data_IF_319888191129
#
_entry.id   IF_319888191129
#
_cell.length_a   1.000
_cell.length_b   1.000
_cell.length_c   1.000
_cell.angle_alpha   90.00
_cell.angle_beta   90.00
_cell.angle_gamma   90.00
#
_symmetry.space_group_name_H-M   'P 1'
#
loop_
_entity.id
_entity.type
_entity.pdbx_description
1 polymer ?
#
# COMPACT_ATOMS: atom_id res chain seq x y z
N UNK A 1 -6.99 -1.72 -30.09
CA UNK A 1 -6.14 -2.82 -30.17
C UNK A 1 -5.27 -2.76 -31.82
N UNK A 2 -5.37 -1.87 -32.38
CA UNK A 2 -4.33 -1.61 -33.31
C UNK A 2 -3.37 -0.90 -33.20
N UNK A 3 -3.85 0.34 -32.17
CA UNK A 3 -3.82 1.37 -31.57
C UNK A 3 -2.04 1.04 -30.36
N UNK A 4 -2.06 0.14 -29.63
CA UNK A 4 -1.17 -0.09 -28.61
C UNK A 4 0.28 -0.73 -29.43
N UNK A 5 0.18 -1.46 -30.87
CA UNK A 5 1.30 -1.93 -31.82
C UNK A 5 1.56 -0.66 -32.52
N UNK A 6 0.54 0.79 -32.83
CA UNK A 6 1.84 1.93 -33.70
C UNK A 6 1.48 2.73 -33.31
N UNK A 7 0.97 3.48 -31.74
CA UNK A 7 1.35 4.92 -31.47
C UNK A 7 1.56 4.54 -30.40
N UNK A 8 2.61 4.39 -29.73
CA UNK A 8 3.25 4.68 -28.48
C UNK A 8 4.75 6.10 -28.88
N UNK A 9 3.75 6.90 -29.16
CA UNK A 9 4.34 8.56 -29.05
C UNK A 9 5.54 8.82 -27.57
N UNK A 10 6.68 7.96 -27.76
CA UNK A 10 7.74 8.85 -26.53
C UNK A 10 8.46 9.64 -27.19
N UNK A 11 7.96 10.99 -26.79
CA UNK A 11 9.00 11.81 -27.11
C UNK A 11 10.43 11.98 -26.51
N UNK A 12 11.45 11.86 -27.12
CA UNK A 12 12.31 12.23 -26.74
C UNK A 12 12.86 13.63 -26.77
N UNK A 13 12.75 14.01 -25.85
CA UNK A 13 13.45 15.55 -25.37
C UNK A 13 15.19 15.09 -26.17
N UNK A 14 15.98 15.99 -27.37
CA UNK A 14 17.15 15.02 -27.70
C UNK A 14 17.85 16.72 -27.24
N UNK A 15 19.00 16.59 -26.54
CA UNK A 15 20.20 17.43 -25.85
C UNK A 15 20.32 18.83 -27.70
N UNK A 16 20.57 19.83 -26.92
CA UNK A 16 20.85 20.76 -28.17
C UNK A 16 22.12 20.78 -28.45
N UNK A 17 22.98 20.57 -29.09
CA UNK A 17 24.16 20.90 -29.98
C UNK A 17 24.46 21.49 -31.39
N UNK A 18 24.90 23.00 -31.24
CA UNK A 18 24.85 23.40 -33.12
C UNK A 18 23.97 24.42 -33.60
N UNK A 19 23.87 25.19 -33.20
CA UNK A 19 24.02 26.51 -34.47
C UNK A 19 23.87 26.71 -35.67
N UNK A 20 21.83 26.58 -35.49
CA UNK A 20 21.51 26.88 -36.93
C UNK A 20 20.16 26.80 -37.13
N UNK A 21 19.80 28.57 -37.51
CA UNK A 21 18.01 28.82 -37.65
C UNK A 21 17.55 27.95 -38.95
N UNK A 22 16.59 26.97 -38.61
CA UNK A 22 15.68 26.74 -38.92
C UNK A 22 14.47 25.24 -38.64
N UNK A 23 13.43 25.38 -38.98
CA UNK A 23 12.28 25.28 -38.14
C UNK A 23 12.29 24.12 -37.61
N UNK A 24 12.31 23.56 -36.06
CA UNK A 24 12.20 22.63 -35.53
C UNK A 24 11.11 22.37 -35.41
N UNK A 25 10.42 20.64 -36.32
CA UNK A 25 9.71 19.98 -36.40
C UNK A 25 9.88 18.68 -35.17
N UNK A 26 9.15 18.35 -33.75
CA UNK A 26 9.28 17.30 -33.09
C UNK A 26 9.97 16.40 -34.22
N UNK A 27 10.71 15.75 -34.06
CA UNK A 27 11.37 13.87 -34.55
C UNK A 27 10.34 13.14 -33.71
N UNK A 28 9.05 12.32 -34.51
CA UNK A 28 8.87 11.22 -34.03
C UNK A 28 9.24 10.29 -34.57
N UNK A 29 9.82 9.23 -33.25
CA UNK A 29 10.28 7.74 -33.66
C UNK A 29 8.78 6.80 -32.94
N UNK A 30 9.14 5.96 -34.32
CA UNK A 30 8.16 4.98 -33.89
C UNK A 30 8.78 2.97 -33.36
N UNK A 31 8.64 2.89 -32.09
CA UNK A 31 8.82 1.34 -31.98
C UNK A 31 7.91 0.44 -31.72
N UNK A 32 7.94 -0.85 -32.10
CA UNK A 32 7.45 -1.97 -32.04
C UNK A 32 7.86 -2.92 -30.94
N UNK A 33 6.96 -3.04 -30.58
CA UNK A 33 7.22 -4.34 -29.33
C UNK A 33 6.05 -5.16 -29.53
N UNK A 34 5.95 -6.56 -28.86
CA UNK A 34 5.43 -7.46 -28.14
C UNK A 34 4.30 -7.07 -26.96
N UNK A 35 5.14 -6.81 -25.97
CA UNK A 35 4.66 -6.22 -24.78
C UNK A 35 4.87 -5.12 -24.22
N UNK A 36 4.66 -4.60 -23.18
CA UNK A 36 4.41 -3.05 -22.91
C UNK A 36 4.25 -3.37 -20.99
N UNK A 37 5.38 -2.99 -20.11
CA UNK A 37 5.18 -2.71 -19.22
C UNK A 37 5.36 -1.47 -18.31
N UNK A 38 4.58 -0.75 -18.46
CA UNK A 38 4.40 0.71 -17.76
C UNK A 38 4.50 0.32 -16.24
N UNK A 39 5.85 1.34 -16.23
CA UNK A 39 6.37 0.88 -14.76
C UNK A 39 7.06 2.44 -14.86
N UNK A 40 6.58 3.34 -15.26
CA UNK A 40 6.94 4.41 -15.77
C UNK A 40 6.60 5.67 -13.83
N UNK A 41 6.69 4.61 -13.05
CA UNK A 41 6.34 5.79 -11.52
C UNK A 41 4.98 6.50 -11.31
N UNK A 42 5.08 7.85 -10.82
CA UNK A 42 3.83 8.35 -10.68
C UNK A 42 3.26 8.94 -11.63
N UNK A 43 3.67 8.89 -12.96
CA UNK A 43 3.33 9.29 -14.00
C UNK A 43 2.30 8.10 -14.93
N UNK A 44 2.93 7.50 -14.48
CA UNK A 44 1.63 6.20 -14.76
C UNK A 44 0.83 6.14 -16.34
N UNK A 45 1.68 6.07 -17.29
CA UNK A 45 1.42 6.81 -18.69
C UNK A 45 0.37 5.63 -18.99
N UNK A 46 0.30 4.42 -18.84
CA UNK A 46 -0.72 3.89 -19.27
C UNK A 46 -2.09 4.38 -18.44
N UNK A 47 -2.30 4.23 -17.24
CA UNK A 47 -3.66 4.99 -16.56
C UNK A 47 -3.73 6.06 -16.87
N UNK A 48 -3.39 7.33 -16.87
CA UNK A 48 -3.41 8.91 -17.09
C UNK A 48 -3.41 8.79 -18.48
N UNK A 49 -2.98 8.63 -19.56
CA UNK A 49 -2.74 8.97 -20.97
C UNK A 49 -3.75 8.22 -21.97
N UNK A 50 -3.61 7.26 -21.49
CA UNK A 50 -4.30 6.03 -22.63
C UNK A 50 -5.42 5.30 -22.07
N UNK A 51 -5.54 4.81 -20.82
CA UNK A 51 -6.64 4.07 -20.21
C UNK A 51 -7.84 5.54 -19.57
N UNK A 52 -7.05 6.36 -19.40
CA UNK A 52 -7.57 7.16 -18.34
C UNK A 52 -8.30 6.47 -17.13
N UNK A 53 -8.49 5.51 -16.74
CA UNK A 53 -8.70 4.90 -15.15
C UNK A 53 -8.43 5.18 -13.94
N UNK A 54 -7.06 5.99 -14.11
CA UNK A 54 -6.72 6.74 -12.53
C UNK A 54 -7.70 7.39 -11.53
N UNK A 55 -8.18 6.79 -10.30
CA UNK A 55 -8.29 7.41 -9.41
C UNK A 55 -7.95 7.85 -8.15
N UNK A 56 -7.73 9.17 -8.04
CA UNK A 56 -7.46 9.34 -6.27
C UNK A 56 -8.19 9.29 -5.16
N UNK A 57 -7.53 8.64 -4.12
CA UNK A 57 -8.25 8.60 -2.78
C UNK A 57 -8.43 10.00 -2.08
N UNK A 58 -9.91 10.09 -1.76
CA UNK A 58 -10.17 11.44 -1.28
C UNK A 58 -9.68 11.33 0.36
N UNK A 59 -10.06 10.37 0.63
CA UNK A 59 -9.92 10.63 2.11
C UNK A 59 -8.14 10.28 2.41
N UNK A 60 -7.39 10.04 1.81
CA UNK A 60 -5.84 9.92 1.74
C UNK A 60 -5.42 11.12 1.11
N UNK A 61 -5.56 12.59 1.13
CA UNK A 61 -5.61 13.52 0.34
C UNK A 61 -4.43 14.10 1.04
N UNK A 62 -3.38 13.89 1.20
CA UNK A 62 -2.20 14.56 2.22
C UNK A 62 -0.79 14.80 1.22
N UNK A 63 -0.43 15.69 1.98
CA UNK A 63 0.70 16.09 0.65
C UNK A 63 2.24 15.95 2.05
N UNK A 64 3.04 15.83 1.44
CA UNK A 64 4.20 15.60 2.33
C UNK A 64 5.18 16.76 2.34
N UNK A 65 6.14 17.00 2.96
CA UNK A 65 6.89 17.68 3.13
C UNK A 65 8.62 17.23 3.15
N UNK A 66 9.61 17.15 2.56
CA UNK A 66 10.86 16.75 2.97
C UNK A 66 12.23 17.57 2.95
N UNK A 67 13.47 17.10 3.90
CA UNK A 67 14.66 17.67 3.33
C UNK A 67 15.86 16.85 3.96
N UNK A 68 16.37 16.84 3.56
CA UNK A 68 17.71 16.08 4.17
C UNK A 68 18.79 17.11 4.98
N UNK A 69 18.82 16.63 6.37
CA UNK A 69 19.82 16.98 7.17
C UNK A 69 20.75 16.21 7.43
N UNK A 70 21.86 16.70 8.20
CA UNK A 70 23.11 15.96 8.17
C UNK A 70 23.73 16.86 10.27
N UNK A 71 24.37 15.59 10.82
CA UNK A 71 24.00 15.64 12.21
C UNK A 71 23.14 15.22 13.11
N UNK A 72 22.37 14.65 12.82
CA UNK A 72 21.04 13.91 13.48
C UNK A 72 21.74 12.91 14.48
N UNK A 73 21.12 12.74 15.66
CA UNK A 73 21.13 11.55 16.26
C UNK A 73 21.27 10.25 15.95
N UNK A 74 21.64 9.46 16.77
CA UNK A 74 21.03 8.19 16.23
C UNK A 74 20.09 7.28 17.00
N UNK A 75 18.97 6.65 16.63
CA UNK A 75 18.17 6.00 16.93
C UNK A 75 18.78 4.62 18.23
N UNK A 76 18.16 4.86 18.73
CA UNK A 76 18.74 3.32 20.10
C UNK A 76 19.60 3.21 19.83
N UNK A 77 21.26 3.52 19.85
CA UNK A 77 22.30 3.19 19.83
C UNK A 77 22.48 2.13 20.90
N UNK A 78 23.41 0.80 19.82
CA UNK A 78 23.67 0.13 20.99
C UNK A 78 22.84 -1.41 20.92
N UNK A 79 21.80 -1.13 20.33
CA UNK A 79 20.49 -2.28 19.97
C UNK A 79 20.25 -2.63 18.56
N UNK A 80 19.67 -3.75 18.65
CA UNK A 80 19.36 -4.21 17.05
C UNK A 80 18.34 -3.50 16.09
N UNK A 81 17.77 -2.69 16.77
CA UNK A 81 17.21 -1.61 16.27
C UNK A 81 18.37 -0.33 16.24
N UNK A 82 19.01 -0.31 16.63
CA UNK A 82 20.24 0.80 16.25
C UNK A 82 19.82 1.29 14.16
N UNK A 83 19.83 2.58 14.50
CA UNK A 83 19.48 3.32 13.24
C UNK A 83 18.29 2.77 12.39
N UNK A 84 17.06 2.68 12.82
CA UNK A 84 16.03 2.06 12.40
C UNK A 84 15.59 3.85 11.90
N UNK A 85 14.15 3.63 11.18
CA UNK A 85 13.59 4.31 11.04
C UNK A 85 13.14 4.73 12.12
N UNK A 86 12.25 6.16 12.42
CA UNK A 86 11.32 6.39 13.03
C UNK A 86 10.27 7.20 12.26
N UNK A 87 9.27 6.76 13.22
CA UNK A 87 8.15 7.54 12.76
C UNK A 87 6.90 8.27 13.68
N UNK A 88 6.38 9.27 13.62
CA UNK A 88 5.57 9.66 14.66
C UNK A 88 4.48 10.49 14.15
N UNK A 89 3.39 10.37 15.26
CA UNK A 89 2.58 11.33 15.05
C UNK A 89 2.59 12.70 15.62
N UNK A 90 1.89 13.79 14.92
CA UNK A 90 2.49 15.14 15.43
C UNK A 90 1.20 15.45 16.72
N UNK A 91 1.86 16.47 17.33
CA UNK A 91 0.85 16.21 18.32
C UNK A 91 -0.30 17.21 18.72
N UNK A 92 -0.47 17.72 16.91
CA UNK A 92 -1.83 18.24 16.80
C UNK A 92 -3.00 17.85 15.79
N UNK A 93 -2.67 15.86 16.20
CA UNK A 93 -3.57 14.98 15.04
C UNK A 93 -3.54 15.84 13.63
N UNK A 94 -2.39 16.74 12.70
CA UNK A 94 -3.06 17.12 11.66
C UNK A 94 -2.10 16.00 10.34
N UNK A 95 -1.22 14.97 10.79
CA UNK A 95 -0.63 14.21 10.05
C UNK A 95 0.64 13.36 11.12
N UNK A 96 2.02 13.33 10.26
CA UNK A 96 2.94 12.60 10.84
C UNK A 96 4.02 12.36 10.74
N UNK A 97 5.50 12.63 11.04
CA UNK A 97 6.63 12.74 10.78
C UNK A 97 7.48 11.19 10.45
N UNK A 98 8.51 10.97 9.71
CA UNK A 98 9.49 10.37 9.86
C UNK A 98 10.97 11.10 9.64
N UNK A 99 11.21 10.20 10.25
CA UNK A 99 13.18 10.07 9.84
C UNK A 99 13.81 8.73 9.88
N UNK A 100 14.37 9.35 8.90
CA UNK A 100 14.76 7.76 7.75
C UNK A 100 16.70 8.23 7.52
N UNK A 101 17.47 7.29 8.42
CA UNK A 101 18.60 7.32 8.58
C UNK A 101 19.40 6.36 7.07
N UNK A 102 20.30 7.35 6.22
CA UNK A 102 21.01 7.18 5.30
C UNK A 102 22.40 6.79 5.55
N UNK A 103 23.03 5.73 3.97
CA UNK A 103 24.61 5.62 4.14
C UNK A 103 24.99 6.31 4.27
N UNK A 104 25.38 7.92 3.96
CA UNK A 104 26.31 8.87 3.75
C UNK A 104 26.44 9.60 4.73
N UNK A 105 25.44 9.68 6.04
CA UNK A 105 25.34 10.02 7.09
C UNK A 105 24.49 11.18 7.36
N UNK A 106 23.65 11.41 6.52
CA UNK A 106 22.36 12.32 6.66
C UNK A 106 21.12 11.41 6.45
N UNK A 107 20.65 12.31 6.91
CA UNK A 107 19.24 11.66 7.53
C UNK A 107 17.83 12.60 6.22
N UNK A 108 16.76 11.45 5.83
CA UNK A 108 15.60 11.87 5.16
C UNK A 108 14.59 12.28 6.01
N UNK A 109 14.07 13.48 6.76
CA UNK A 109 13.18 14.06 7.54
C UNK A 109 12.13 14.62 6.96
N UNK A 110 10.83 14.03 7.10
CA UNK A 110 9.81 14.90 6.29
C UNK A 110 8.70 14.56 7.21
N UNK A 111 7.51 15.32 6.88
CA UNK A 111 5.74 15.38 7.16
C UNK A 111 5.11 15.37 6.29
N UNK A 112 4.08 14.25 6.67
CA UNK A 112 2.90 14.38 5.45
C UNK A 112 1.47 14.97 6.69
N UNK A 113 0.91 15.91 6.00
CA UNK A 113 -0.26 16.41 6.39
C UNK A 113 -1.33 16.44 5.90
N UNK A 114 -2.79 16.43 6.27
CA UNK A 114 -3.51 16.63 5.12
C UNK A 114 -3.68 17.74 4.65
N UNK A 115 -3.87 17.43 3.04
CA UNK A 115 -3.55 18.77 2.00
C UNK A 115 -4.36 19.82 2.24
N UNK A 116 -5.58 19.90 2.65
CA UNK A 116 -6.66 21.19 2.77
C UNK A 116 -5.93 22.14 4.20
N UNK A 117 -5.64 20.90 5.29
CA UNK A 117 -4.86 21.40 6.53
C UNK A 117 -3.50 22.54 6.35
N UNK A 118 -2.87 21.42 5.60
CA UNK A 118 -1.87 22.06 5.29
C UNK A 118 -1.85 23.52 4.29
N UNK A 119 -2.65 23.65 3.83
CA UNK A 119 -2.86 24.77 2.75
C UNK A 119 -3.29 26.17 3.60
N UNK A 120 -4.30 25.67 4.85
CA UNK A 120 -4.52 26.80 5.51
C UNK A 120 -3.21 26.98 6.32
N UNK A 121 -2.49 26.00 6.96
CA UNK A 121 -1.58 26.51 7.64
C UNK A 121 -0.26 27.27 7.37
N UNK A 122 0.28 26.44 6.29
CA UNK A 122 0.49 27.54 4.99
C UNK A 122 0.34 28.49 4.24
N UNK A 123 -0.80 28.97 4.51
CA UNK A 123 -1.12 30.54 4.18
C UNK A 123 -0.73 31.73 5.30
N UNK A 124 -0.32 31.46 6.48
CA UNK A 124 0.92 32.11 7.50
C UNK A 124 1.73 32.60 6.91
N UNK A 125 2.33 32.21 6.37
CA UNK A 125 3.69 32.19 5.52
C UNK A 125 3.80 32.82 4.21
N UNK A 126 4.40 34.16 3.86
CA UNK A 126 4.49 34.58 2.40
C UNK A 126 5.99 34.56 2.20
N UNK A 127 6.28 34.79 0.65
CA UNK A 127 7.51 35.05 0.08
C UNK A 127 7.78 33.93 0.04
N UNK A 128 9.36 34.01 -0.85
CA UNK A 128 9.99 32.76 -1.11
C UNK A 128 10.43 31.26 -0.93
N UNK A 129 10.27 31.66 0.92
CA UNK A 129 10.97 30.81 1.70
C UNK A 129 9.59 30.27 2.61
N UNK A 130 8.22 30.63 2.27
CA UNK A 130 7.05 29.95 2.76
C UNK A 130 6.68 28.54 2.99
N UNK A 131 7.13 28.07 2.13
CA UNK A 131 7.52 26.05 1.94
C UNK A 131 8.12 25.71 2.67
N UNK A 132 9.49 26.52 3.55
CA UNK A 132 10.39 25.68 4.56
C UNK A 132 10.07 26.70 5.65
N UNK A 133 9.61 27.61 5.73
CA UNK A 133 9.06 27.95 6.94
C UNK A 133 7.32 27.38 7.72
N UNK A 134 6.90 27.00 6.59
CA UNK A 134 5.87 26.04 6.88
C UNK A 134 6.09 24.44 7.43
N UNK A 135 7.23 23.85 6.33
CA UNK A 135 8.23 22.33 7.16
C UNK A 135 9.19 22.69 8.31
N UNK A 136 9.81 23.62 8.38
CA UNK A 136 9.88 23.86 9.72
C UNK A 136 9.11 23.91 11.18
N UNK A 137 7.51 24.97 10.35
CA UNK A 137 6.88 25.09 11.63
C UNK A 137 6.10 23.76 11.61
N UNK A 138 6.09 23.21 11.35
CA UNK A 138 4.96 21.66 11.45
C UNK A 138 5.87 20.79 11.83
N UNK A 139 7.52 20.74 11.70
CA UNK A 139 8.67 19.74 12.44
C UNK A 139 8.76 19.70 13.63
N UNK A 140 8.08 20.94 14.16
CA UNK A 140 8.33 20.94 15.66
C UNK A 140 7.16 20.39 16.30
N UNK A 141 6.00 19.99 15.48
CA UNK A 141 4.97 19.40 16.17
C UNK A 141 5.25 18.14 16.52
N UNK A 142 6.69 17.17 15.41
CA UNK A 142 7.30 15.60 16.41
C UNK A 142 7.83 15.82 17.31
N UNK A 143 8.15 15.80 18.70
CA UNK A 143 8.89 16.62 19.28
C UNK A 143 10.07 14.93 19.61
N UNK A 144 9.48 13.84 19.01
CA UNK A 144 10.63 12.59 19.17
C UNK A 144 11.72 12.78 17.88
N UNK A 145 10.97 13.14 16.75
CA UNK A 145 11.71 13.84 15.67
C UNK A 145 12.99 14.64 15.94
N UNK A 146 12.12 15.88 16.17
CA UNK A 146 13.21 16.73 16.88
C UNK A 146 14.06 16.47 18.46
N UNK A 147 13.41 16.09 18.83
CA UNK A 147 15.16 15.63 19.72
C UNK A 147 16.01 14.20 19.13
N UNK A 148 15.78 13.68 18.38
CA UNK A 148 16.45 12.73 17.41
C UNK A 148 17.35 13.90 16.26
N UNK A 149 16.81 14.71 15.85
CA UNK A 149 17.74 15.53 15.17
C UNK A 149 18.89 16.67 15.71
N UNK A 150 18.06 17.21 16.96
CA UNK A 150 19.31 17.60 17.95
C UNK A 150 19.53 18.88 17.19
N UNK A 151 20.93 19.01 16.85
CA UNK A 151 21.54 20.17 16.17
C UNK A 151 21.70 20.24 14.72
N UNK A 152 21.16 19.62 14.46
CA UNK A 152 21.37 18.84 12.41
C UNK A 152 20.95 20.40 11.86
N UNK A 153 21.78 20.29 10.69
CA UNK A 153 21.98 21.08 9.49
C UNK A 153 21.43 20.36 7.99
N UNK A 154 19.69 21.51 7.80
CA UNK A 154 19.59 21.07 6.95
C UNK A 154 20.89 21.32 5.64
N UNK A 155 20.43 21.00 4.70
CA UNK A 155 21.59 20.76 3.50
C UNK A 155 20.45 20.74 1.98
N UNK A 156 19.60 20.70 2.05
CA UNK A 156 18.90 20.37 0.55
C UNK A 156 17.97 21.86 1.08
N UNK A 157 17.48 22.06 -0.37
CA UNK A 157 15.70 22.74 -0.33
C UNK A 157 14.91 21.67 0.16
N UNK A 158 13.49 22.44 0.54
CA UNK A 158 12.73 21.37 1.20
C UNK A 158 11.74 21.07 -0.31
N UNK A 159 11.46 19.81 -0.31
CA UNK A 159 10.93 19.18 -1.53
C UNK A 159 9.36 18.85 -1.18
N UNK A 160 8.55 18.74 -1.54
CA UNK A 160 7.24 18.78 -1.90
C UNK A 160 6.60 17.79 -2.60
N UNK A 161 5.71 16.75 -2.24
CA UNK A 161 5.00 15.60 -3.21
C UNK A 161 3.20 15.74 -2.56
N UNK A 162 2.16 15.84 -3.68
CA UNK A 162 0.88 15.96 -3.24
C UNK A 162 0.32 14.71 -4.27
N UNK A 163 -0.44 15.02 -4.30
CA UNK A 163 -1.79 13.97 -4.87
C UNK A 163 -1.23 12.12 -5.46
N UNK A 164 -0.53 11.75 -4.69
CA UNK A 164 0.35 10.64 -4.70
C UNK A 164 -0.99 9.32 -4.31
N UNK A 165 -2.08 9.18 -3.28
CA UNK A 165 -2.91 8.45 -2.95
C UNK A 165 -4.00 8.03 -4.13
N UNK A 166 -3.91 7.17 -4.84
CA UNK A 166 -4.57 7.04 -5.71
C UNK A 166 -4.36 5.06 -6.69
N UNK A 167 -5.64 4.86 -7.15
CA UNK A 167 -5.42 3.59 -8.04
C UNK A 167 -5.80 3.68 -9.17
N UNK A 168 -5.62 2.49 -10.08
CA UNK A 168 -6.37 2.20 -11.30
C UNK A 168 -7.87 1.03 -11.31
N UNK A 169 -8.53 1.57 -12.28
CA UNK A 169 -9.31 0.40 -12.05
C UNK A 169 -9.05 -1.41 -13.31
N UNK A 170 -7.80 -1.06 -13.66
CA UNK A 170 -7.25 -2.32 -14.32
C UNK A 170 -5.45 -2.12 -14.45
N UNK A 171 -5.41 -2.98 -14.15
CA UNK A 171 -3.83 -3.33 -14.40
C UNK A 171 -2.89 -4.03 -14.99
N UNK A 172 -3.85 -4.75 -16.18
CA UNK A 172 -3.24 -5.39 -17.61
C UNK A 172 -4.46 -5.43 -18.36
N UNK A 173 -4.06 -6.26 -19.24
CA UNK A 173 -4.83 -6.17 -20.54
C UNK A 173 -3.86 -6.66 -21.94
N UNK A 174 -4.41 -7.17 -22.58
CA UNK A 174 -3.57 -7.73 -24.06
C UNK A 174 -2.22 -7.30 -24.22
N UNK A 175 -1.54 -7.90 -24.56
CA UNK A 175 -0.18 -7.23 -24.58
C UNK A 175 0.58 -6.16 -23.90
N UNK A 176 -0.15 -6.17 -22.67
CA UNK A 176 0.08 -5.07 -21.53
C UNK A 176 0.37 -5.37 -19.85
N UNK A 177 0.90 -4.83 -19.31
CA UNK A 177 0.64 -4.83 -17.27
C UNK A 177 1.38 -3.70 -17.09
N UNK A 178 1.07 -3.21 -15.84
CA UNK A 178 0.87 -1.91 -15.15
C UNK A 178 1.59 -2.24 -13.94
N UNK A 179 2.75 -1.62 -13.09
CA UNK A 179 3.71 -2.22 -12.04
C UNK A 179 3.69 -0.82 -11.26
N UNK A 180 3.99 -1.12 -9.81
CA UNK A 180 4.18 -0.17 -8.89
C UNK A 180 3.04 1.26 -9.10
N UNK A 181 4.10 2.43 -8.80
CA UNK A 181 3.49 3.37 -8.91
C UNK A 181 2.69 3.82 -10.21
N UNK A 182 3.13 3.18 -11.34
CA UNK A 182 2.32 3.48 -12.38
C UNK A 182 0.93 3.15 -12.43
N UNK A 183 0.52 2.18 -11.92
CA UNK A 183 -1.12 2.16 -11.32
C UNK A 183 -1.70 2.56 -10.00
N UNK A 184 -1.06 2.08 -8.89
CA UNK A 184 -1.00 2.48 -7.53
C UNK A 184 -0.39 2.71 -6.43
N UNK A 185 -0.79 4.06 -5.92
CA UNK A 185 0.62 4.13 -4.44
C UNK A 185 -0.55 4.50 -3.45
N UNK A 186 -0.34 4.27 -2.62
CA UNK A 186 -1.37 4.32 -0.67
C UNK A 186 -0.50 5.76 -0.72
N UNK A 187 0.33 6.13 0.30
CA UNK A 187 0.99 6.60 1.43
C UNK A 187 1.87 6.16 1.78
N UNK A 188 3.15 7.19 2.09
CA UNK A 188 4.36 6.58 2.79
C UNK A 188 4.88 6.33 4.13
N UNK A 189 3.57 6.22 4.57
CA UNK A 189 4.20 5.33 6.28
C UNK A 189 4.06 4.28 6.26
N UNK A 190 4.11 3.12 5.76
CA UNK A 190 4.53 1.40 6.18
C UNK A 190 5.45 1.39 5.27
N UNK A 191 6.25 2.46 4.18
CA UNK A 191 7.20 2.33 3.18
C UNK A 191 6.95 1.26 1.91
N UNK A 192 5.41 0.85 2.13
CA UNK A 192 4.87 0.00 1.00
C UNK A 192 5.38 0.05 -0.76
N UNK A 193 5.20 1.18 -0.99
CA UNK A 193 5.44 1.34 -2.89
C UNK A 193 6.85 0.52 -3.23
N UNK A 194 8.05 0.59 -2.88
CA UNK A 194 8.99 -0.23 -3.48
C UNK A 194 8.69 -1.88 -3.32
N UNK A 195 8.16 -2.09 -2.48
CA UNK A 195 7.20 -3.50 -1.90
C UNK A 195 6.40 -3.93 -3.01
N UNK A 196 5.04 -2.72 -3.07
CA UNK A 196 3.90 -2.89 -4.49
C UNK A 196 4.81 -3.39 -5.28
N UNK A 197 5.72 -1.88 -5.87
CA UNK A 197 6.54 -2.08 -7.20
C UNK A 197 7.28 -3.12 -7.51
N UNK A 198 8.11 -4.00 -6.85
CA UNK A 198 8.53 -5.38 -6.92
C UNK A 198 7.75 -6.69 -6.99
N UNK A 199 6.51 -6.51 -6.07
CA UNK A 199 5.61 -7.31 -6.29
C UNK A 199 4.93 -7.41 -7.75
N UNK A 200 4.44 -6.61 -8.16
CA UNK A 200 3.94 -5.77 -9.28
C UNK A 200 4.62 -6.35 -10.57
N UNK A 201 5.61 -5.94 -10.75
CA UNK A 201 6.99 -6.25 -11.30
C UNK A 201 7.15 -7.81 -11.91
N UNK A 202 7.72 -8.38 -10.57
CA UNK A 202 7.03 -9.59 -10.42
C UNK A 202 5.69 -10.45 -10.76
N UNK A 203 5.15 -10.27 -10.48
CA UNK A 203 3.82 -10.49 -11.32
C UNK A 203 3.56 -10.35 -12.96
N UNK A 204 4.07 -9.12 -13.08
CA UNK A 204 4.06 -8.71 -14.66
C UNK A 204 5.35 -9.76 -15.68
N UNK A 205 6.29 -10.38 -15.19
CA UNK A 205 6.96 -10.72 -15.62
C UNK A 205 6.50 -12.83 -15.71
N UNK A 206 5.68 -12.90 -14.57
CA UNK A 206 5.33 -14.07 -14.13
C UNK A 206 4.60 -14.31 -15.49
N UNK A 207 3.36 -13.42 -15.39
CA UNK A 207 1.93 -14.03 -15.70
C UNK A 207 2.41 -13.38 -17.37
N UNK A 208 3.02 -12.22 -17.95
CA UNK A 208 4.22 -12.58 -19.11
C UNK A 208 4.31 -13.91 -19.72
N UNK A 209 5.53 -14.44 -19.07
CA UNK A 209 6.06 -15.71 -18.77
C UNK A 209 5.25 -17.02 -19.42
N UNK A 210 4.56 -16.78 -18.19
CA UNK A 210 2.75 -17.95 -18.36
C UNK A 210 2.02 -17.69 -19.71
N UNK A 211 1.89 -16.72 -20.15
CA UNK A 211 1.05 -16.51 -21.43
C UNK A 211 1.85 -16.62 -22.61
N UNK A 212 3.13 -16.05 -22.78
CA UNK A 212 4.34 -16.55 -23.80
C UNK A 212 4.29 -18.37 -23.63
N UNK A 213 4.99 -18.67 -23.09
CA UNK A 213 5.01 -20.26 -22.57
C UNK A 213 3.57 -21.48 -22.77
N UNK A 214 2.67 -20.80 -22.90
CA UNK A 214 1.06 -21.38 -23.17
C UNK A 214 0.99 -21.92 -21.96
N UNK A 215 1.34 -21.64 -20.91
CA UNK A 215 0.93 -22.62 -19.48
C UNK A 215 -0.55 -21.92 -19.18
N UNK A 216 -1.10 -20.73 -19.39
CA UNK A 216 -2.31 -20.21 -19.09
C UNK A 216 -2.79 -19.53 -20.48
N UNK A 217 -4.20 -18.84 -20.29
CA UNK A 217 -4.60 -18.39 -21.89
C UNK A 217 -3.85 -17.04 -21.21
N UNK A 218 -3.91 -15.82 -22.41
CA UNK A 218 -3.69 -14.52 -21.83
C UNK A 218 -4.61 -14.05 -21.24
N UNK A 219 -5.86 -14.33 -21.16
CA UNK A 219 -7.26 -13.71 -20.40
C UNK A 219 -6.82 -14.19 -18.96
N UNK A 220 -6.84 -15.52 -18.30
CA UNK A 220 -6.28 -15.66 -17.16
C UNK A 220 -4.76 -15.03 -16.63
N UNK A 221 -4.11 -14.74 -17.30
CA UNK A 221 -2.84 -14.04 -17.28
C UNK A 221 -3.34 -13.12 -16.37
N UNK A 222 -3.85 -11.84 -17.70
CA UNK A 222 -4.37 -10.43 -17.11
C UNK A 222 -5.33 -10.69 -15.57
N UNK A 223 -6.27 -11.54 -15.71
CA UNK A 223 -7.04 -11.49 -14.17
C UNK A 223 -5.85 -12.10 -13.11
N UNK A 224 -5.36 -12.52 -13.25
CA UNK A 224 -4.14 -12.81 -11.91
C UNK A 224 -3.67 -11.80 -12.23
N UNK A 225 -2.75 -11.34 -12.86
CA UNK A 225 -1.77 -9.90 -12.46
C UNK A 225 -2.95 -8.69 -12.02
N UNK A 226 -4.55 -8.29 -11.97
CA UNK A 226 -5.52 -7.47 -11.79
C UNK A 226 -4.80 -7.45 -10.24
N UNK A 227 -5.86 -9.24 -10.16
CA UNK A 227 -6.21 -9.10 -8.44
C UNK A 227 -4.85 -9.20 -7.70
N UNK A 228 -3.68 -10.15 -8.59
CA UNK A 228 -2.52 -9.56 -7.47
C UNK A 228 -2.26 -8.59 -6.96
N UNK A 229 -2.49 -7.23 -8.06
CA UNK A 229 -1.92 -6.03 -7.70
C UNK A 229 -3.31 -5.12 -6.68
N UNK A 230 -4.04 -5.56 -7.35
CA UNK A 230 -5.28 -5.35 -6.52
C UNK A 230 -5.65 -5.26 -4.95
N UNK A 231 -5.30 -6.58 -4.93
CA UNK A 231 -5.02 -7.29 -3.82
C UNK A 231 -4.14 -6.60 -2.88
N UNK A 232 -2.99 -6.35 -3.47
CA UNK A 232 -1.45 -5.95 -2.41
C UNK A 232 -1.94 -4.37 -2.21
N UNK A 233 -2.56 -3.70 -3.17
CA UNK A 233 -2.96 -2.53 -2.87
C UNK A 233 -4.03 -2.37 -1.49
N UNK A 234 -4.83 -2.71 -1.81
CA UNK A 234 -6.03 -2.73 -0.73
C UNK A 234 -5.64 -3.64 0.61
N UNK A 235 -4.87 -4.69 0.53
CA UNK A 235 -4.41 -5.13 1.78
C UNK A 235 -3.86 -4.04 2.41
N UNK A 236 -2.87 -3.15 2.12
CA UNK A 236 -1.78 -2.37 2.96
C UNK A 236 -2.81 -0.85 2.58
N UNK A 237 -3.92 -0.41 2.20
CA UNK A 237 -4.79 0.24 2.03
C UNK A 237 -5.64 0.40 3.50
N UNK A 238 -5.98 -0.79 3.89
CA UNK A 238 -6.09 -0.93 5.10
C UNK A 238 -5.66 -0.38 6.01
N UNK A 239 -4.55 -1.16 6.43
CA UNK A 239 -3.48 -1.05 7.27
C UNK A 239 -3.23 0.67 7.68
N UNK A 240 -3.35 1.36 6.22
CA UNK A 240 -3.20 2.96 6.51
C UNK A 240 -3.81 3.62 7.28
N UNK A 241 -4.92 3.39 6.95
CA UNK A 241 -6.54 3.44 7.27
C UNK A 241 -6.35 3.80 8.49
N UNK A 242 -6.31 2.22 8.89
CA UNK A 242 -6.52 2.12 10.65
C UNK A 242 -5.51 3.00 11.35
N UNK A 243 -4.48 3.41 10.82
CA UNK A 243 -3.12 4.41 11.34
C UNK A 243 -3.68 5.23 11.53
N UNK A 244 -4.15 5.93 10.18
CA UNK A 244 -4.46 7.33 10.05
C UNK A 244 -5.83 7.73 10.89
N UNK A 245 -6.65 6.86 11.23
CA UNK A 245 -8.25 6.49 12.16
C UNK A 245 -6.85 7.17 13.85
N UNK A 246 -5.63 6.68 14.02
CA UNK A 246 -5.43 6.53 15.37
C UNK A 246 -4.61 8.15 15.33
N UNK A 247 -4.23 8.72 14.42
CA UNK A 247 -3.14 9.86 13.88
C UNK A 247 -4.32 10.80 13.84
N UNK A 248 -5.19 10.70 13.72
CA UNK A 248 -6.56 11.82 13.86
C UNK A 248 -7.13 12.04 15.11
N UNK A 249 -6.69 11.05 15.96
CA UNK A 249 -7.87 10.80 17.20
C UNK A 249 -6.68 10.07 18.43
N UNK A 250 -6.13 11.22 18.64
CA UNK A 250 -4.57 10.35 19.56
C UNK A 250 -5.64 10.56 21.09
N UNK A 251 -6.25 11.25 21.77
CA UNK A 251 -7.14 11.71 22.74
C UNK A 251 -8.20 10.76 23.02
N UNK A 252 -8.61 9.63 22.26
CA UNK A 252 -9.90 8.90 22.21
C UNK A 252 -9.18 7.53 21.62
N UNK A 253 -9.31 5.94 22.67
CA UNK A 253 -8.67 5.18 22.04
C UNK A 253 -10.10 4.59 21.03
N UNK A 254 -9.35 5.45 19.68
CA UNK A 254 -10.30 5.06 18.65
C UNK A 254 -10.50 3.86 18.07
N UNK A 255 -9.88 2.87 18.87
CA UNK A 255 -10.99 1.64 19.23
C UNK A 255 -12.02 1.47 19.30
N UNK A 256 -12.88 2.62 19.61
CA UNK A 256 -14.11 3.07 20.66
C UNK A 256 -14.82 3.90 19.90
N UNK A 257 -15.73 4.02 19.58
CA UNK A 257 -17.20 4.66 18.65
C UNK A 257 -17.75 5.80 19.51
N UNK A 258 -18.91 6.23 18.44
CA UNK A 258 -19.97 6.47 18.65
C UNK A 258 -20.55 8.20 17.56
N UNK A 259 -21.30 7.54 16.54
CA UNK A 259 -21.70 8.58 15.70
C UNK A 259 -21.11 9.08 14.52
N UNK A 260 -21.95 8.46 13.25
CA UNK A 260 -21.39 8.28 11.91
C UNK A 260 -20.88 9.41 11.16
N UNK A 261 -19.83 9.92 10.09
CA UNK A 261 -20.47 9.41 8.67
C UNK A 261 -19.39 9.06 7.58
N UNK A 262 -18.98 7.72 7.48
CA UNK A 262 -17.83 6.79 6.61
C UNK A 262 -18.26 6.04 5.89
N UNK A 263 -17.42 5.14 5.20
CA UNK A 263 -17.18 4.79 3.72
C UNK A 263 -17.78 3.42 3.77
N UNK A 264 -18.89 2.89 3.77
CA UNK A 264 -19.21 2.23 3.14
C UNK A 264 -19.51 1.42 1.74
N UNK A 265 -19.67 1.83 1.11
CA UNK A 265 -19.46 1.99 -0.38
C UNK A 265 -17.85 1.62 -0.71
N UNK A 266 -16.71 1.33 0.20
CA UNK A 266 -15.38 1.21 -0.42
C UNK A 266 -15.64 -0.45 -0.18
N UNK A 267 -15.97 -0.75 0.90
CA UNK A 267 -16.08 -2.42 1.04
C UNK A 267 -17.20 -3.38 0.21
N UNK A 268 -18.15 -2.60 -0.22
CA UNK A 268 -19.07 -3.49 -1.18
C UNK A 268 -18.42 -3.99 -2.48
N UNK A 269 -17.53 -2.66 -2.81
CA UNK A 269 -16.52 -3.33 -4.25
C UNK A 269 -15.49 -4.17 -3.67
N UNK A 270 -14.93 -4.17 -2.53
CA UNK A 270 -13.23 -5.02 -2.37
C UNK A 270 -13.79 -6.65 -2.31
N UNK A 271 -15.09 -7.10 -1.52
CA UNK A 271 -15.58 -8.36 -0.88
C UNK A 271 -15.17 -9.25 -2.09
N UNK A 272 -15.90 -9.01 -3.41
CA UNK A 272 -15.83 -9.95 -4.52
C UNK A 272 -14.68 -9.91 -5.26
N UNK A 273 -13.81 -9.38 -4.84
CA UNK A 273 -12.39 -8.35 -5.96
C UNK A 273 -11.75 -9.66 -4.70
N UNK A 274 -11.62 -9.52 -3.61
CA UNK A 274 -10.55 -10.27 -2.55
C UNK A 274 -10.83 -11.64 -2.65
N UNK A 275 -12.42 -12.31 -3.40
CA UNK A 275 -12.71 -13.46 -3.54
C UNK A 275 -12.41 -14.08 -4.69
N UNK A 276 -12.67 -13.22 -5.51
CA UNK A 276 -12.89 -13.85 -6.91
C UNK A 276 -14.85 -14.25 -7.30
N UNK A 277 -15.44 -13.58 -6.61
CA UNK A 277 -16.81 -14.02 -6.65
C UNK A 277 -17.47 -12.83 -7.28
N UNK A 278 -16.79 -11.96 -8.27
CA UNK A 278 -17.60 -10.72 -8.63
C UNK A 278 -18.34 -11.17 -9.74
N UNK A 279 -18.81 -11.97 -10.20
CA UNK A 279 -19.88 -12.32 -11.31
C UNK A 279 -21.68 -12.92 -10.18
N UNK A 280 -21.53 -12.58 -9.40
CA UNK A 280 -23.00 -12.44 -8.32
C UNK A 280 -23.31 -12.05 -7.16
N UNK A 281 -24.17 -10.93 -7.17
CA UNK A 281 -25.06 -10.70 -5.97
C UNK A 281 -24.53 -9.15 -5.44
N UNK A 282 -25.92 -8.29 -5.78
CA UNK A 282 -25.91 -7.00 -5.07
C UNK A 282 -26.86 -7.33 -3.65
N UNK A 283 -26.31 -6.82 -2.62
CA UNK A 283 -27.07 -6.77 -1.62
C UNK A 283 -26.30 -5.87 -0.48
N UNK A 284 -27.11 -5.21 0.44
CA UNK A 284 -26.73 -4.14 0.97
C UNK A 284 -26.64 -4.58 2.48
N UNK A 285 -26.06 -3.63 3.49
CA UNK A 285 -25.09 -3.77 4.53
C UNK A 285 -26.18 -3.15 6.00
N UNK A 286 -26.22 -3.67 7.08
CA UNK A 286 -26.63 -3.51 8.65
C UNK A 286 -26.18 -3.31 9.31
N UNK A 287 -26.62 -2.50 10.76
CA UNK A 287 -25.53 -2.08 11.32
C UNK A 287 -24.79 -2.71 12.43
N UNK A 288 -25.02 -4.63 12.23
CA UNK A 288 -24.59 -6.04 12.86
C UNK A 288 -23.15 -5.58 12.12
N UNK A 289 -23.23 -5.41 10.55
CA UNK A 289 -21.90 -6.01 10.05
C UNK A 289 -21.38 -4.75 10.15
N UNK A 290 -21.08 -3.47 10.29
CA UNK A 290 -20.34 -2.05 10.69
C UNK A 290 -19.60 -2.73 11.75
N UNK A 291 -20.46 -3.18 13.65
CA UNK A 291 -19.49 -3.43 14.63
C UNK A 291 -18.72 -4.38 14.11
N UNK A 292 -18.85 -5.40 13.00
CA UNK A 292 -17.74 -6.73 13.07
C UNK A 292 -16.25 -5.97 12.46
N UNK A 293 -16.58 -5.72 11.50
CA UNK A 293 -15.26 -4.90 11.12
C UNK A 293 -14.44 -4.08 12.01
N UNK A 294 -14.81 -2.98 12.51
CA UNK A 294 -14.07 -2.27 13.78
C UNK A 294 -13.59 -3.51 14.29
N UNK A 295 -14.11 -4.37 14.88
CA UNK A 295 -13.85 -5.38 15.91
C UNK A 295 -12.73 -6.06 15.14
N UNK A 296 -12.71 -6.35 13.95
CA UNK A 296 -11.76 -7.25 13.37
C UNK A 296 -10.24 -6.56 13.19
N UNK A 297 -10.79 -5.19 12.86
CA UNK A 297 -9.48 -4.08 12.98
C UNK A 297 -8.32 -3.74 14.31
N UNK A 298 -9.65 -3.77 15.31
CA UNK A 298 -9.04 -3.95 16.67
C UNK A 298 -8.47 -5.04 17.44
N UNK A 299 -8.78 -6.07 16.99
CA UNK A 299 -8.48 -7.73 17.11
C UNK A 299 -6.74 -7.72 16.47
N UNK A 300 -6.81 -7.27 15.40
CA UNK A 300 -5.77 -7.17 14.27
C UNK A 300 -4.24 -6.60 15.59
N UNK A 301 -4.70 -5.81 16.07
CA UNK A 301 -3.84 -4.61 15.96
C UNK A 301 -3.49 -4.11 17.90
N UNK A 302 -4.86 -5.18 18.57
CA UNK A 302 -4.66 -4.96 20.34
C UNK A 302 -3.31 -5.86 20.89
N UNK A 303 -3.12 -5.55 22.04
CA UNK A 303 -2.36 -6.46 22.71
C UNK A 303 -3.07 -7.75 23.07
N UNK A 304 -2.55 -8.99 22.60
CA UNK A 304 -2.41 -10.34 22.97
C UNK A 304 -0.79 -10.96 23.81
N UNK A 305 -1.13 -11.31 24.82
CA UNK A 305 0.15 -11.62 25.40
C UNK A 305 0.34 -13.21 24.65
N UNK A 306 2.03 -13.57 24.44
CA UNK A 306 2.02 -15.08 24.26
C UNK A 306 1.69 -16.48 24.77
N UNK A 307 1.15 -15.84 26.18
CA UNK A 307 0.98 -16.63 27.12
C UNK A 307 -0.90 -17.16 27.06
N UNK A 308 -1.42 -16.07 26.81
CA UNK A 308 -3.03 -15.52 26.33
C UNK A 308 -3.33 -16.36 24.78
N UNK A 309 -2.05 -16.14 24.06
CA UNK A 309 -2.60 -17.45 23.04
C UNK A 309 -2.07 -18.80 22.96
N UNK A 310 -1.46 -18.92 23.71
CA UNK A 310 -1.06 -20.50 24.01
C UNK A 310 -2.21 -21.50 25.01
N UNK A 311 -2.71 -20.39 26.09
CA UNK A 311 -3.53 -21.18 26.76
C UNK A 311 -5.09 -21.12 25.98
N UNK A 312 -5.42 -20.59 24.99
CA UNK A 312 -6.20 -20.40 24.07
C UNK A 312 -6.01 -21.50 23.36
N UNK A 313 -5.04 -21.94 22.46
CA UNK A 313 -4.58 -23.31 21.26
C UNK A 313 -4.59 -24.35 22.08
N UNK A 314 -4.17 -24.31 23.27
CA UNK A 314 -4.81 -25.89 23.94
C UNK A 314 -6.61 -25.95 24.22
N UNK A 315 -7.06 -25.04 23.87
CA UNK A 315 -8.86 -25.32 23.92
C UNK A 315 -9.73 -25.32 22.93
N UNK A 316 -8.97 -25.03 21.88
CA UNK A 316 -9.81 -24.72 20.83
C UNK A 316 -9.28 -25.58 19.37
N UNK A 317 -10.20 -26.13 18.79
CA UNK A 317 -9.02 -26.99 17.58
C UNK A 317 -8.51 -26.17 16.53
N UNK A 318 -7.39 -26.83 16.40
CA UNK A 318 -6.14 -26.91 16.08
C UNK A 318 -6.14 -25.74 14.34
N UNK A 319 -7.37 -26.78 13.84
CA UNK A 319 -7.87 -25.77 12.56
C UNK A 319 -8.33 -24.48 12.78
N UNK A 320 -8.45 -24.07 14.01
CA UNK A 320 -8.96 -22.65 14.00
C UNK A 320 -8.10 -21.68 13.84
N UNK A 321 -6.60 -22.71 14.38
CA UNK A 321 -5.49 -21.78 14.52
C UNK A 321 -4.81 -21.87 13.76
N UNK A 322 -4.51 -22.66 12.37
CA UNK A 322 -3.72 -23.14 11.50
C UNK A 322 -3.70 -22.06 10.43
N UNK A 323 -2.36 -21.85 9.99
CA UNK A 323 -1.89 -20.54 9.65
C UNK A 323 -3.01 -20.68 8.33
N UNK A 324 -2.86 -21.59 7.54
CA UNK A 324 -4.18 -21.60 6.10
C UNK A 324 -5.28 -21.94 6.45
N UNK A 325 -6.18 -22.16 7.34
CA UNK A 325 -6.99 -22.32 7.94
C UNK A 325 -8.23 -20.96 7.06
N UNK A 326 -9.69 -21.01 6.99
CA UNK A 326 -10.43 -20.45 6.56
C UNK A 326 -10.52 -19.20 7.82
N UNK A 327 -10.69 -18.37 7.27
CA UNK A 327 -10.96 -17.05 8.04
C UNK A 327 -12.32 -17.03 8.13
N UNK A 328 -12.77 -16.72 9.54
CA UNK A 328 -13.99 -16.88 10.07
C UNK A 328 -14.70 -15.87 10.74
N UNK A 329 -15.61 -15.40 10.68
CA UNK A 329 -16.53 -14.12 10.89
C UNK A 329 -16.25 -14.01 12.03
N UNK A 330 -16.92 -13.04 12.34
CA UNK A 330 -16.66 -12.23 14.14
C UNK A 330 -17.79 -13.51 14.85
N UNK A 331 -19.07 -13.16 14.29
CA UNK A 331 -19.99 -14.12 14.78
C UNK A 331 -19.51 -15.57 14.70
N UNK A 332 -19.36 -16.13 14.04
CA UNK A 332 -18.70 -17.59 14.09
C UNK A 332 -17.68 -17.71 14.91
N UNK A 333 -16.81 -16.51 15.26
CA UNK A 333 -15.65 -16.48 16.32
C UNK A 333 -16.35 -16.45 17.52
N UNK A 334 -17.66 -15.59 17.82
CA UNK A 334 -18.06 -15.77 19.27
C UNK A 334 -19.16 -16.88 19.55
N UNK A 335 -19.69 -17.40 18.64
CA UNK A 335 -20.49 -19.11 18.26
C UNK A 335 -19.06 -19.73 19.52
N UNK A 336 -18.13 -19.78 18.64
CA UNK A 336 -16.98 -21.17 18.97
C UNK A 336 -16.44 -20.59 20.18
N UNK A 337 -16.09 -19.22 20.50
CA UNK A 337 -15.65 -19.15 21.79
C UNK A 337 -16.72 -19.14 23.43
N UNK A 338 -17.80 -19.41 23.02
CA UNK A 338 -18.68 -19.38 24.04
C UNK A 338 -18.82 -18.16 25.10
N UNK A 339 -19.50 -18.39 26.03
CA UNK A 339 -19.97 -17.76 27.36
C UNK A 339 -18.79 -17.87 28.51
N UNK A 340 -17.57 -18.23 28.06
CA UNK A 340 -16.46 -17.87 28.37
C UNK A 340 -15.21 -17.08 28.23
N UNK A 341 -15.00 -16.02 29.02
CA UNK A 341 -13.24 -15.32 28.66
C UNK A 341 -13.07 -14.77 27.68
N UNK A 342 -13.12 -13.40 27.53
CA UNK A 342 -13.03 -12.15 26.50
C UNK A 342 -11.42 -12.62 26.20
N UNK A 343 -10.59 -13.12 26.65
CA UNK A 343 -9.26 -13.71 26.04
C UNK A 343 -9.46 -14.43 24.72
N UNK A 344 -10.59 -15.47 24.84
CA UNK A 344 -10.41 -17.08 23.93
C UNK A 344 -10.41 -16.03 22.55
N UNK A 345 -12.17 -15.49 22.96
CA UNK A 345 -12.77 -14.86 21.73
C UNK A 345 -11.45 -13.52 21.20
N UNK A 346 -10.55 -12.96 21.98
CA UNK A 346 -9.66 -11.98 21.32
C UNK A 346 -8.56 -12.99 20.35
N UNK A 347 -8.22 -13.61 21.22
CA UNK A 347 -6.93 -14.56 20.47
C UNK A 347 -7.56 -15.26 19.17
N UNK A 348 -8.85 -15.87 18.65
CA UNK A 348 -9.53 -16.22 17.92
C UNK A 348 -9.43 -15.28 16.72
N UNK A 349 -10.27 -14.13 16.88
CA UNK A 349 -10.00 -12.61 16.23
C UNK A 349 -8.64 -12.28 15.91
N UNK A 350 -8.03 -12.23 16.64
CA UNK A 350 -6.40 -12.16 16.43
C UNK A 350 -5.81 -12.93 15.27
N UNK A 351 -6.24 -14.11 15.54
CA UNK A 351 -5.31 -15.21 14.90
C UNK A 351 -6.31 -15.20 13.52
N UNK A 352 -7.47 -15.02 12.91
CA UNK A 352 -8.00 -14.70 12.03
C UNK A 352 -7.49 -13.41 11.51
N UNK A 353 -7.16 -12.31 11.82
CA UNK A 353 -7.10 -11.05 11.57
C UNK A 353 -5.30 -11.77 11.09
N UNK A 354 -4.67 -12.15 11.50
CA UNK A 354 -3.32 -12.39 11.21
C UNK A 354 -3.48 -13.34 9.97
N UNK A 355 -4.21 -14.36 10.30
CA UNK A 355 -4.14 -15.47 8.60
C UNK A 355 -4.85 -14.58 7.24
N UNK A 356 -5.05 -13.72 7.68
CA UNK A 356 -4.91 -12.28 6.49
C UNK A 356 -4.58 -11.53 6.07
N UNK A 357 -3.39 -10.99 7.25
CA UNK A 357 -2.10 -10.31 7.15
C UNK A 357 -0.63 -11.16 7.00
N UNK A 358 -0.82 -12.55 7.89
CA UNK A 358 0.40 -13.42 8.19
C UNK A 358 1.43 -13.76 6.80
N UNK A 359 0.73 -13.96 5.93
CA UNK A 359 0.94 -14.55 4.64
C UNK A 359 1.89 -13.30 3.67
N UNK A 360 1.69 -11.95 4.19
CA UNK A 360 2.56 -10.68 3.83
C UNK A 360 4.03 -10.88 4.41
N UNK A 361 4.01 -11.73 5.54
CA UNK A 361 5.22 -11.81 6.23
C UNK A 361 6.16 -12.97 6.20
N UNK A 362 5.79 -13.83 5.19
CA UNK A 362 6.03 -15.01 5.12
C UNK A 362 6.63 -14.91 3.97
N UNK A 363 7.98 -14.07 3.40
CA UNK A 363 8.94 -13.74 2.76
C UNK A 363 9.53 -14.93 1.32
N UNK A 364 9.80 -16.00 2.05
CA UNK A 364 10.06 -17.30 1.49
C UNK A 364 8.95 -17.74 0.59
N UNK A 365 7.97 -17.91 1.03
CA UNK A 365 7.03 -18.39 0.87
C UNK A 365 5.90 -18.05 -0.09
N UNK A 366 5.40 -16.66 0.00
CA UNK A 366 3.83 -15.77 0.17
C UNK A 366 3.84 -15.61 -1.26
N UNK A 367 4.87 -15.46 -2.30
CA UNK A 367 4.66 -15.16 -3.23
C UNK A 367 4.24 -16.63 -4.10
N UNK A 368 5.15 -17.66 -3.94
CA UNK A 368 4.29 -18.79 -4.45
C UNK A 368 3.33 -19.74 -3.74
N UNK A 369 3.20 -19.31 -2.69
CA UNK A 369 1.71 -20.04 -2.02
C UNK A 369 0.64 -19.57 -2.12
N UNK A 370 0.37 -17.98 -2.32
CA UNK A 370 -0.91 -17.27 -2.51
C UNK A 370 -1.51 -17.48 -4.37
N UNK A 371 -2.63 -18.31 -3.84
CA UNK A 371 -3.63 -18.71 -5.01
C UNK A 371 -4.82 -17.58 -5.23
N UNK A 372 -4.47 -17.71 -6.52
CA UNK A 372 -5.79 -16.71 -6.90
C UNK A 372 -5.69 -17.15 -8.33
N UNK A 373 -7.65 -17.11 -8.30
CA UNK A 373 -8.10 -17.66 -9.94
C UNK A 373 -7.96 -19.13 -9.72
N UNK A 374 -7.24 -19.90 -8.69
CA UNK A 374 -6.93 -21.83 -8.90
C UNK A 374 -5.70 -21.28 -9.36
N UNK A 375 -4.84 -20.72 -9.45
CA UNK A 375 -3.20 -20.25 -9.83
C UNK A 375 -2.53 -19.56 -8.85
N UNK A 376 -1.57 -20.33 -9.09
CA UNK A 376 -0.10 -19.97 -8.07
C UNK A 376 1.04 -19.90 -9.23
N UNK A 377 2.36 -18.95 -8.00
CA UNK A 377 3.51 -18.50 -8.90
C UNK A 377 4.49 -19.86 -8.77
N UNK A 378 5.11 -19.84 -10.14
CA UNK A 378 6.18 -20.91 -10.16
C UNK A 378 7.03 -19.96 -10.49
N UNK A 379 7.98 -19.80 -9.41
CA UNK A 379 9.20 -19.10 -9.02
C UNK A 379 10.02 -19.85 -9.23
N UNK A 380 10.72 -20.84 -10.45
CA UNK A 380 12.01 -21.32 -10.77
C UNK A 380 12.60 -20.39 -11.96
N UNK A 381 13.89 -21.09 -11.87
CA UNK A 381 15.04 -20.36 -12.13
C UNK A 381 14.80 -21.38 -13.77
N UNK A 382 14.15 -20.49 -14.97
CA UNK A 382 14.20 -21.23 -16.28
C UNK A 382 12.96 -21.58 -16.34
N UNK A 383 11.99 -21.48 -15.10
CA UNK A 383 10.87 -22.05 -15.57
C UNK A 383 9.55 -20.81 -14.78
N UNK A 384 9.70 -19.85 -14.57
CA UNK A 384 9.10 -19.15 -14.54
C UNK A 384 7.68 -18.77 -14.78
N UNK A 385 6.46 -19.11 -14.59
CA UNK A 385 5.19 -18.69 -15.06
C UNK A 385 4.34 -18.47 -14.01
N UNK A 386 3.07 -19.68 -14.30
CA UNK A 386 1.69 -19.65 -13.42
C UNK A 386 1.54 -21.16 -13.56
N UNK A 387 0.75 -21.38 -12.40
CA UNK A 387 0.88 -23.31 -12.52
C UNK A 387 -0.50 -23.94 -11.86
N UNK A 388 -1.59 -24.48 -11.87
CA UNK A 388 -3.07 -24.29 -11.71
C UNK A 388 -2.41 -25.16 -10.13
N UNK A 389 -3.11 -25.04 -9.55
CA UNK A 389 -3.37 -25.22 -8.09
C UNK A 389 -4.56 -26.51 -7.91
N UNK A 390 -4.84 -27.90 -7.93
CA UNK A 390 -5.79 -28.50 -7.05
C UNK A 390 -6.32 -28.04 -6.63
N UNK A 391 -7.83 -28.38 -6.86
CA UNK A 391 -8.56 -28.25 -5.73
C UNK A 391 -8.70 -28.77 -4.36
N UNK A 392 -8.10 -28.16 -3.38
CA UNK A 392 -8.20 -29.01 -1.92
C UNK A 392 -9.39 -29.97 -1.66
N UNK A 393 -9.36 -31.56 -1.64
CA UNK A 393 -10.76 -31.92 -1.43
C UNK A 393 -11.45 -31.71 -0.50
N UNK A 394 -12.25 -30.89 -0.31
CA UNK A 394 -12.80 -30.39 1.06
C UNK A 394 -13.24 -31.51 1.87
#
# INVERSE_FOLDING_TARGET
MRWLREELQLCSATHISGNESSGRFPFVRHMKFNWLVDASGKNGIMSTKYMKNRKFNNTLKNIAFWAYWKGAGTYMPGTSRENAPWFEALVDESGWAWLIPLHNGTVSVGIVLNEELSRVKKSKFTGPDAAKEHYLTELQRAPGTHKLMGNAAILSEVKSAGDYSYSASAYAGPDYRVAGDAGAFIDPFFSSGVHLAFAGGLSAATTIAASIRGQVTEEEAITFHNEKVGTSYTRFLVVVLSIYRQINAQAAPVLADVDEDNFDRAFDFLRPIIQGTADTVNAGVTEATVQATMDFCEHALGPTTPEMASAVAERVDASLIAPDGAIKSTAEVAEIAGSDEDSAKQVLLRVNARKAVEGIYDWEGNFQSEVLNGFSVQLETGNLGLRRVAAKAM
#
